data_IF_415506440888
#
_entry.id   IF_415506440888
#
_cell.length_a   1.000
_cell.length_b   1.000
_cell.length_c   1.000
_cell.angle_alpha   90.00
_cell.angle_beta   90.00
_cell.angle_gamma   90.00
#
_symmetry.space_group_name_H-M   'P 1'
#
loop_
_entity.id
_entity.type
_entity.pdbx_description
1 polymer ?
#
# COMPACT_ATOMS: atom_id res chain seq x y z
N UNK A 1 -3.77 9.22 11.05
CA UNK A 1 -4.03 7.36 10.69
C UNK A 1 -5.89 7.79 10.34
N UNK A 2 -5.94 7.36 8.94
CA UNK A 2 -7.37 7.24 8.70
C UNK A 2 -7.87 6.37 9.56
N UNK A 3 -8.98 6.85 10.04
CA UNK A 3 -10.11 6.29 10.47
C UNK A 3 -11.26 5.52 9.84
N UNK A 4 -11.96 6.16 9.15
CA UNK A 4 -13.14 6.52 8.20
C UNK A 4 -13.06 6.88 7.00
N UNK A 5 -13.43 5.86 5.63
CA UNK A 5 -13.86 6.98 4.71
C UNK A 5 -15.33 6.59 4.44
N UNK A 6 -15.81 7.63 3.82
CA UNK A 6 -17.53 7.77 3.14
C UNK A 6 -16.82 8.17 1.95
N UNK A 7 -17.40 7.10 0.75
CA UNK A 7 -17.42 7.66 -0.61
C UNK A 7 -19.41 7.81 -1.10
N UNK A 8 -19.14 8.94 -1.86
CA UNK A 8 -20.59 8.79 -2.11
C UNK A 8 -20.55 9.11 -4.49
N UNK A 9 -21.28 8.60 -4.73
CA UNK A 9 -21.55 8.61 -5.91
C UNK A 9 -20.49 8.36 -6.82
N UNK A 10 -19.31 7.64 -6.03
CA UNK A 10 -17.70 7.70 -6.64
C UNK A 10 -17.53 5.92 -7.26
N UNK A 11 -17.20 6.45 -8.67
CA UNK A 11 -17.47 4.81 -9.49
C UNK A 11 -18.48 3.68 -9.63
N UNK A 12 -18.01 2.95 -8.97
CA UNK A 12 -18.63 1.85 -8.53
C UNK A 12 -19.70 1.81 -7.13
N UNK A 13 -19.24 2.74 -6.37
CA UNK A 13 -20.25 2.81 -5.04
C UNK A 13 -21.15 3.87 -5.52
N UNK A 14 -22.44 3.90 -5.20
CA UNK A 14 -23.64 4.86 -4.83
C UNK A 14 -23.10 4.99 -3.56
N UNK A 15 -22.79 4.31 -2.02
CA UNK A 15 -22.25 4.80 -0.91
C UNK A 15 -21.42 3.75 -0.43
N UNK A 16 -20.50 4.65 -0.16
CA UNK A 16 -19.63 3.68 1.02
C UNK A 16 -19.35 3.65 1.83
N UNK A 17 -19.13 2.81 3.38
CA UNK A 17 -18.78 3.30 4.58
C UNK A 17 -17.66 2.64 5.14
N UNK A 18 -16.11 2.40 5.20
CA UNK A 18 -15.38 1.70 5.86
C UNK A 18 -14.87 2.41 7.01
N UNK A 19 -14.72 1.53 8.03
CA UNK A 19 -13.90 1.61 9.32
C UNK A 19 -12.54 1.56 9.50
N UNK A 20 -11.64 2.26 9.13
CA UNK A 20 -9.73 1.15 9.28
C UNK A 20 -9.31 1.18 10.52
N UNK A 21 -8.37 0.25 10.33
CA UNK A 21 -7.92 -0.44 11.42
C UNK A 21 -5.75 0.18 11.31
N UNK A 22 -5.14 -0.45 11.88
CA UNK A 22 -3.81 -0.29 11.33
C UNK A 22 -3.42 -1.06 10.28
N UNK A 23 -3.28 -2.06 10.18
CA UNK A 23 -3.44 -3.00 8.92
C UNK A 23 -4.64 -3.58 8.52
N UNK A 24 -4.96 -3.08 7.20
CA UNK A 24 -6.38 -3.31 6.92
C UNK A 24 -6.29 -4.10 5.04
N UNK A 25 -6.86 -5.01 4.95
CA UNK A 25 -6.24 -5.79 3.44
C UNK A 25 -7.90 -5.77 2.88
N UNK A 26 -8.10 -5.05 1.82
CA UNK A 26 -8.79 -5.08 0.57
C UNK A 26 -8.55 -6.67 -0.13
N UNK A 27 -9.69 -7.47 0.11
CA UNK A 27 -10.03 -8.33 -1.06
C UNK A 27 -11.15 -8.65 -2.12
N UNK A 28 -11.07 -9.40 -2.89
CA UNK A 28 -12.28 -9.67 -3.51
C UNK A 28 -12.14 -10.10 -5.04
N UNK A 29 -13.03 -10.83 -6.15
CA UNK A 29 -12.37 -10.54 -7.30
C UNK A 29 -12.25 -9.23 -7.78
N UNK A 30 -11.53 -8.95 -9.06
CA UNK A 30 -10.90 -7.57 -9.83
C UNK A 30 -12.39 -7.07 -10.26
N UNK A 31 -12.47 -6.04 -10.11
CA UNK A 31 -13.87 -4.84 -10.73
C UNK A 31 -14.83 -4.80 -9.60
N UNK A 32 -14.40 -5.36 -8.18
CA UNK A 32 -15.26 -4.85 -6.91
C UNK A 32 -15.05 -4.00 -6.27
N UNK A 33 -13.98 -3.04 -6.64
CA UNK A 33 -13.76 -2.03 -5.97
C UNK A 33 -12.94 -1.28 -5.05
N UNK A 34 -11.89 -2.68 -4.74
CA UNK A 34 -10.44 -2.55 -4.31
C UNK A 34 -10.03 -1.12 -4.60
N UNK A 35 -9.48 -1.33 -5.37
CA UNK A 35 -8.70 -0.27 -6.14
C UNK A 35 -9.30 1.42 -6.08
N UNK A 36 -10.68 1.44 -5.89
CA UNK A 36 -11.22 2.58 -5.78
C UNK A 36 -11.55 3.34 -4.56
N UNK A 37 -11.66 2.21 -3.45
CA UNK A 37 -10.98 2.56 -1.95
C UNK A 37 -9.28 3.31 -2.41
N UNK A 38 -8.30 2.53 -2.06
CA UNK A 38 -6.72 3.34 -2.38
C UNK A 38 -6.98 4.62 -3.48
N UNK A 39 -7.67 4.82 -4.75
CA UNK A 39 -7.67 6.03 -5.92
C UNK A 39 -8.47 6.80 -5.24
N UNK A 40 -9.31 7.15 -4.24
CA UNK A 40 -10.12 8.01 -3.19
C UNK A 40 -8.78 8.62 -2.36
N UNK A 41 -8.08 7.69 -1.81
CA UNK A 41 -7.19 8.39 -0.78
C UNK A 41 -6.09 9.00 -1.81
N UNK A 42 -6.14 8.45 -2.58
CA UNK A 42 -4.69 8.83 -3.73
C UNK A 42 -5.22 10.39 -4.69
N UNK A 43 -6.23 10.73 -4.47
CA UNK A 43 -7.02 12.07 -5.49
C UNK A 43 -6.88 13.08 -4.40
N UNK A 44 -7.14 12.90 -3.40
CA UNK A 44 -6.91 13.66 -2.35
C UNK A 44 -5.34 14.14 -2.12
N UNK A 45 -4.92 13.26 -1.49
CA UNK A 45 -3.37 13.64 -1.98
C UNK A 45 -3.16 13.98 -2.72
N UNK A 46 -3.15 13.67 -4.06
CA UNK A 46 -2.55 14.06 -5.44
C UNK A 46 -2.99 15.74 -5.29
N UNK A 47 -4.63 15.71 -5.54
CA UNK A 47 -4.94 17.12 -4.82
C UNK A 47 -4.80 18.48 -4.28
N UNK A 48 -4.07 18.03 -3.15
CA UNK A 48 -4.01 18.77 -1.65
C UNK A 48 -3.93 20.03 -1.95
N UNK A 49 -3.00 20.27 -2.60
CA UNK A 49 -2.65 22.08 -3.16
C UNK A 49 -4.06 22.94 -3.99
N UNK A 50 -4.20 22.07 -4.55
CA UNK A 50 -5.74 22.32 -5.61
C UNK A 50 -6.81 22.62 -5.02
N UNK A 51 -7.00 21.59 -3.98
CA UNK A 51 -8.36 22.04 -3.22
C UNK A 51 -8.06 22.86 -2.00
N UNK A 52 -7.12 23.60 -1.93
CA UNK A 52 -6.67 24.31 -0.82
C UNK A 52 -6.54 25.84 -1.79
N UNK A 53 -5.80 26.09 -2.98
CA UNK A 53 -5.69 27.01 -3.86
C UNK A 53 -6.69 27.52 -4.51
N UNK A 54 -7.14 26.59 -5.42
CA UNK A 54 -8.05 26.57 -6.78
C UNK A 54 -9.52 25.84 -6.39
N UNK A 55 -9.73 25.25 -5.04
CA UNK A 55 -11.45 24.80 -5.03
C UNK A 55 -11.52 23.49 -5.93
N UNK A 56 -10.86 22.46 -6.37
CA UNK A 56 -10.61 21.94 -7.43
C UNK A 56 -9.82 20.45 -6.76
N UNK A 57 -10.58 19.19 -7.49
CA UNK A 57 -10.05 17.82 -7.37
C UNK A 57 -9.54 17.50 -8.85
N UNK A 58 -7.91 17.01 -9.16
CA UNK A 58 -7.46 16.43 -9.78
C UNK A 58 -7.38 15.02 -9.95
N UNK A 59 -8.03 14.92 -11.16
CA UNK A 59 -8.21 13.09 -11.62
C UNK A 59 -6.86 12.68 -12.30
N UNK A 60 -6.76 13.81 -12.84
CA UNK A 60 -5.20 13.36 -13.40
C UNK A 60 -3.78 14.01 -12.08
N UNK A 61 -2.90 13.20 -11.99
CA UNK A 61 -2.34 14.01 -10.93
C UNK A 61 -0.85 12.64 -11.31
N UNK A 62 0.33 13.13 -9.86
CA UNK A 62 1.18 12.04 -9.75
C UNK A 62 1.02 10.81 -9.30
N UNK A 63 -0.22 10.42 -8.68
CA UNK A 63 -0.26 9.20 -8.30
C UNK A 63 -1.19 8.10 -9.26
N UNK A 64 -2.36 8.99 -9.42
CA UNK A 64 -3.55 8.21 -10.20
C UNK A 64 -4.08 9.37 -11.51
N UNK A 65 -4.43 8.56 -12.33
CA UNK A 65 -4.75 9.10 -13.74
C UNK A 65 -6.37 8.31 -14.05
N UNK A 66 -7.30 8.92 -13.65
CA UNK A 66 -8.36 8.23 -13.84
C UNK A 66 -9.82 9.04 -14.77
N UNK A 67 -9.06 9.62 -15.75
CA UNK A 67 -9.67 9.66 -16.71
C UNK A 67 -10.27 11.44 -16.59
N UNK A 68 -11.49 11.70 -16.88
CA UNK A 68 -12.36 12.18 -16.95
C UNK A 68 -13.33 12.30 -15.68
N UNK A 69 -14.45 13.07 -15.54
CA UNK A 69 -15.44 13.06 -14.75
C UNK A 69 -16.20 11.97 -15.18
N UNK A 70 -17.06 11.95 -16.20
CA UNK A 70 -17.97 10.18 -16.50
C UNK A 70 -17.31 8.99 -16.35
N UNK A 71 -15.97 9.31 -15.88
CA UNK A 71 -15.09 7.67 -15.85
C UNK A 71 -15.29 7.35 -13.88
N UNK A 72 -15.45 8.35 -13.24
CA UNK A 72 -15.67 8.57 -11.91
C UNK A 72 -16.79 8.77 -11.52
N UNK A 73 -18.07 9.02 -11.73
CA UNK A 73 -19.46 9.03 -11.07
C UNK A 73 -20.05 8.07 -11.21
N UNK A 74 -20.81 7.33 -10.12
CA UNK A 74 -21.57 6.14 -10.44
C UNK A 74 -22.71 6.13 -11.54
N UNK A 75 -22.70 5.14 -12.19
CA UNK A 75 -23.25 5.04 -13.11
C UNK A 75 -24.94 5.48 -12.76
N UNK A 76 -25.51 5.16 -12.08
CA UNK A 76 -26.68 5.67 -11.40
C UNK A 76 -27.08 6.11 -10.48
N UNK A 77 -26.01 7.92 -10.59
CA UNK A 77 -26.18 8.77 -9.35
C UNK A 77 -27.22 9.47 -10.20
N UNK A 78 -28.13 9.80 -9.11
CA UNK A 78 -28.87 10.67 -9.09
C UNK A 78 -28.84 12.50 -9.08
N UNK A 79 -27.82 12.41 -8.46
CA UNK A 79 -26.83 14.08 -8.29
C UNK A 79 -26.15 13.97 -8.76
N UNK A 80 -25.40 14.94 -9.55
CA UNK A 80 -24.37 15.13 -10.41
C UNK A 80 -23.14 15.99 -9.52
N UNK A 81 -23.10 15.34 -8.31
CA UNK A 81 -21.46 15.13 -7.54
C UNK A 81 -20.94 13.77 -6.60
N UNK A 82 -20.37 13.99 -6.21
CA UNK A 82 -18.96 13.39 -5.88
C UNK A 82 -18.65 13.67 -4.30
N UNK A 83 -18.88 12.95 -3.53
CA UNK A 83 -18.54 13.09 -2.08
C UNK A 83 -17.51 12.36 -1.75
N UNK A 84 -16.97 12.60 -0.88
CA UNK A 84 -15.61 11.90 -0.24
C UNK A 84 -15.36 12.45 1.22
N UNK A 85 -15.95 11.73 2.25
CA UNK A 85 -15.32 12.32 4.00
C UNK A 85 -14.54 11.03 4.27
N UNK A 86 -13.78 12.24 4.84
CA UNK A 86 -12.09 11.24 5.42
C UNK A 86 -12.28 11.98 6.94
N UNK A 87 -11.92 10.76 7.36
CA UNK A 87 -11.54 10.59 9.56
C UNK A 87 -9.85 10.81 9.25
N UNK A 88 -9.34 11.61 9.75
CA UNK A 88 -7.76 11.34 9.82
C UNK A 88 -7.58 11.71 11.19
N UNK A 89 -7.26 10.70 11.75
CA UNK A 89 -6.89 10.89 13.78
C UNK A 89 -7.97 11.98 14.28
N UNK A 90 -8.32 13.06 14.92
CA UNK A 90 -9.66 13.33 15.51
C UNK A 90 -10.52 14.29 14.58
N UNK A 91 -10.18 14.54 13.36
CA UNK A 91 -10.25 15.74 12.58
C UNK A 91 -11.49 14.75 11.13
N UNK A 92 -12.36 15.55 10.98
CA UNK A 92 -13.11 15.01 10.08
C UNK A 92 -13.11 16.22 8.82
N UNK A 93 -13.21 15.68 7.71
CA UNK A 93 -13.04 16.41 6.63
C UNK A 93 -14.14 16.17 5.47
N UNK A 94 -14.72 16.66 5.07
CA UNK A 94 -15.59 16.22 4.18
C UNK A 94 -15.60 17.45 2.96
N UNK A 95 -15.79 16.79 1.86
CA UNK A 95 -15.71 17.30 0.48
C UNK A 95 -16.66 16.68 -0.65
N UNK A 96 -17.31 17.73 -1.66
CA UNK A 96 -18.05 17.32 -2.50
C UNK A 96 -17.92 18.40 -3.58
N UNK A 97 -17.99 17.42 -4.27
CA UNK A 97 -17.24 17.66 -5.84
C UNK A 97 -18.38 18.14 -6.83
N UNK A 98 -18.27 18.91 -7.73
CA UNK A 98 -19.42 19.16 -8.82
C UNK A 98 -18.93 18.10 -9.77
N UNK A 99 -20.02 17.71 -10.38
CA UNK A 99 -19.34 16.33 -11.55
C UNK A 99 -19.57 17.43 -13.18
N UNK A 100 -18.80 17.07 -13.25
CA UNK A 100 -17.84 17.47 -15.01
C UNK A 100 -17.93 16.58 -15.85
N UNK A 101 -18.34 16.01 -16.98
CA UNK A 101 -18.01 14.77 -17.38
C UNK A 101 -17.06 14.68 -18.44
N UNK A 102 -17.02 16.14 -18.74
CA UNK A 102 -15.63 15.98 -20.39
C UNK A 102 -14.75 16.68 -18.96
N UNK A 103 -14.28 17.01 -17.82
CA UNK A 103 -13.07 17.46 -17.29
C UNK A 103 -12.66 16.56 -16.53
N UNK A 104 -11.10 16.68 -16.53
CA UNK A 104 -10.19 15.97 -15.60
C UNK A 104 -9.75 16.87 -14.59
N UNK A 105 -10.69 17.83 -14.00
CA UNK A 105 -10.33 18.44 -12.62
C UNK A 105 -12.11 18.76 -12.17
N UNK A 106 -12.22 18.39 -11.25
CA UNK A 106 -13.92 19.04 -10.48
C UNK A 106 -13.73 19.90 -9.62
N UNK A 107 -14.22 21.10 -9.65
CA UNK A 107 -14.77 21.89 -8.99
C UNK A 107 -15.30 21.08 -7.42
N UNK A 108 -15.24 22.38 -6.39
CA UNK A 108 -15.05 21.63 -5.14
C UNK A 108 -16.43 22.46 -5.04
N UNK A 109 -17.69 21.87 -4.33
CA UNK A 109 -18.68 22.33 -4.42
C UNK A 109 -18.85 23.08 -2.86
N UNK A 110 -18.51 21.86 -1.70
CA UNK A 110 -18.81 22.43 -0.82
C UNK A 110 -17.35 21.39 0.00
N UNK A 111 -16.95 22.16 1.47
CA UNK A 111 -16.37 21.49 2.15
C UNK A 111 -16.53 21.81 3.48
N UNK A 112 -16.33 21.01 4.29
CA UNK A 112 -16.68 21.35 5.98
C UNK A 112 -14.82 20.70 6.15
N UNK A 113 -14.05 21.55 6.80
CA UNK A 113 -12.59 20.94 7.17
C UNK A 113 -12.58 21.60 8.75
N UNK A 114 -13.41 20.01 9.41
CA UNK A 114 -12.80 20.78 10.72
C UNK A 114 -11.76 20.66 11.56
N UNK A 115 -10.83 20.09 10.86
CA UNK A 115 -9.57 20.61 11.15
C UNK A 115 -8.68 22.18 10.51
N UNK A 116 -7.19 22.54 10.77
CA UNK A 116 -6.97 23.52 10.35
C UNK A 116 -6.19 23.10 8.96
N UNK A 117 -6.07 23.85 7.95
CA UNK A 117 -4.92 23.54 6.85
C UNK A 117 -4.25 22.57 7.13
N UNK A 118 -3.25 23.19 8.44
CA UNK A 118 -1.87 22.86 8.18
C UNK A 118 -2.11 21.07 8.98
N UNK A 119 -3.20 20.80 9.46
CA UNK A 119 -4.03 19.00 9.90
C UNK A 119 -3.97 18.61 8.69
N UNK A 120 -4.50 18.77 7.31
CA UNK A 120 -4.89 18.23 6.37
C UNK A 120 -3.55 18.43 5.32
N UNK A 121 -2.41 18.84 5.33
CA UNK A 121 -1.66 19.37 4.48
C UNK A 121 -0.52 18.15 5.82
N UNK A 122 -0.47 17.79 6.87
CA UNK A 122 0.12 17.24 7.85
C UNK A 122 0.24 15.20 7.31
N UNK A 123 -1.49 15.12 7.23
CA UNK A 123 -1.37 13.86 7.27
C UNK A 123 -1.23 13.12 5.63
N UNK A 124 -1.51 14.28 4.85
CA UNK A 124 -1.22 14.07 3.24
C UNK A 124 0.43 13.66 3.08
N UNK A 125 1.32 14.52 3.82
CA UNK A 125 2.94 14.79 3.57
C UNK A 125 3.01 13.03 3.96
N UNK A 126 2.23 11.98 4.64
CA UNK A 126 2.58 10.74 5.50
C UNK A 126 1.88 9.54 4.51
N UNK A 127 1.52 10.23 3.61
CA UNK A 127 0.73 9.24 2.53
C UNK A 127 1.60 8.39 1.66
N UNK A 128 2.45 7.46 1.90
CA UNK A 128 3.25 6.81 0.67
C UNK A 128 2.27 5.90 -0.28
N UNK A 129 2.53 5.86 -1.49
CA UNK A 129 1.56 4.78 -2.22
C UNK A 129 3.08 3.47 -3.41
N UNK A 130 2.67 2.49 -3.01
CA UNK A 130 3.03 1.85 -4.20
C UNK A 130 2.12 0.86 -5.03
N UNK A 131 2.08 1.43 -6.25
CA UNK A 131 1.19 1.01 -7.49
C UNK A 131 1.37 -0.99 -7.62
N UNK A 132 0.78 -1.66 -8.37
CA UNK A 132 0.68 -2.61 -9.01
C UNK A 132 1.85 -2.86 -9.56
N UNK A 133 1.67 -2.06 -10.81
CA UNK A 133 3.43 -1.69 -11.33
C UNK A 133 4.05 -1.21 -10.88
N UNK A 134 5.33 -2.04 -10.68
CA UNK A 134 6.61 -2.16 -9.58
C UNK A 134 7.79 -1.69 -11.05
N UNK A 135 8.29 -1.26 -10.17
CA UNK A 135 9.60 -0.88 -11.24
C UNK A 135 10.41 -2.51 -11.41
N UNK A 136 10.73 -2.46 -12.77
CA UNK A 136 11.43 -3.59 -13.48
C UNK A 136 12.94 -3.67 -13.88
N UNK A 137 13.35 -4.76 -13.17
CA UNK A 137 14.99 -4.99 -13.18
C UNK A 137 15.23 -4.27 -14.30
N UNK A 138 16.34 -3.39 -14.29
CA UNK A 138 17.67 -3.02 -15.16
C UNK A 138 18.72 -2.84 -14.92
N UNK A 139 19.77 -2.46 -15.82
CA UNK A 139 21.16 -2.94 -15.42
C UNK A 139 21.71 -1.18 -14.99
N UNK A 140 20.38 0.03 -14.95
CA UNK A 140 20.91 1.17 -14.76
C UNK A 140 19.76 1.43 -14.19
N UNK A 141 19.33 2.21 -13.10
CA UNK A 141 18.44 3.28 -12.84
C UNK A 141 18.39 4.49 -12.46
N UNK A 142 17.92 4.96 -13.09
CA UNK A 142 17.85 6.66 -12.92
C UNK A 142 17.56 7.31 -11.62
N UNK A 143 18.41 8.38 -11.52
CA UNK A 143 18.39 9.01 -10.37
C UNK A 143 17.71 10.40 -10.18
N UNK A 144 16.97 11.00 -9.59
CA UNK A 144 16.27 12.48 -9.34
C UNK A 144 17.54 13.64 -8.51
N UNK A 145 16.63 14.62 -8.29
CA UNK A 145 17.72 15.74 -7.79
C UNK A 145 17.71 15.46 -6.55
N UNK A 146 18.21 16.05 -5.28
CA UNK A 146 18.78 16.76 -4.50
C UNK A 146 17.46 16.83 -3.57
N UNK A 147 16.46 17.42 -3.94
CA UNK A 147 15.37 17.81 -3.45
C UNK A 147 14.34 16.70 -3.14
N UNK A 148 14.48 15.97 -4.34
CA UNK A 148 13.85 14.77 -3.92
C UNK A 148 14.22 13.48 -2.85
N UNK A 149 15.72 13.70 -2.95
CA UNK A 149 16.63 12.71 -2.34
C UNK A 149 16.11 13.35 -0.89
N UNK A 150 15.82 14.32 -0.49
CA UNK A 150 15.92 14.55 0.92
C UNK A 150 14.33 14.76 1.46
N UNK A 151 13.10 14.34 0.21
CA UNK A 151 12.25 13.61 0.73
C UNK A 151 12.01 11.94 0.79
N UNK A 152 11.58 11.41 2.18
CA UNK A 152 11.05 10.14 2.09
C UNK A 152 10.04 10.04 0.62
N UNK A 153 10.17 10.00 -0.47
CA UNK A 153 9.53 9.53 -1.61
C UNK A 153 9.89 8.35 -2.48
N UNK A 154 9.56 7.17 -2.15
CA UNK A 154 10.12 6.11 -3.08
C UNK A 154 9.42 6.02 -4.78
N UNK A 155 8.73 6.93 -5.29
CA UNK A 155 8.00 6.83 -6.40
C UNK A 155 6.25 5.91 -6.09
N UNK A 156 5.66 6.36 -6.70
CA UNK A 156 4.38 5.47 -7.27
C UNK A 156 4.39 4.01 -7.16
N UNK A 157 6.05 3.51 -8.26
CA UNK A 157 6.55 2.26 -9.03
C UNK A 157 7.64 1.92 -8.16
N UNK A 158 8.13 2.44 -7.29
CA UNK A 158 9.00 2.62 -6.47
C UNK A 158 10.46 2.39 -6.69
N UNK A 159 10.54 3.37 -7.78
CA UNK A 159 11.53 3.91 -8.32
C UNK A 159 12.52 4.97 -8.17
N UNK A 160 12.58 4.86 -6.66
CA UNK A 160 13.35 5.99 -5.91
C UNK A 160 13.87 5.11 -4.80
N UNK A 161 13.43 4.02 -4.42
CA UNK A 161 13.49 3.06 -3.50
C UNK A 161 14.91 2.74 -3.31
N UNK A 162 15.53 2.28 -4.47
CA UNK A 162 17.12 2.15 -4.78
C UNK A 162 17.87 3.21 -4.11
N UNK A 163 17.44 4.47 -4.72
CA UNK A 163 18.10 5.83 -4.45
C UNK A 163 17.86 6.29 -2.85
N UNK A 164 16.40 5.92 -2.51
CA UNK A 164 16.38 5.88 -0.85
C UNK A 164 17.22 5.15 0.04
N UNK A 165 17.05 3.67 -0.09
CA UNK A 165 18.29 2.69 0.59
C UNK A 165 19.77 3.36 0.30
N UNK A 166 20.31 3.57 -0.83
CA UNK A 166 21.89 4.18 -0.85
C UNK A 166 21.94 5.48 0.12
N UNK A 167 21.15 6.55 0.26
CA UNK A 167 21.45 7.65 1.00
C UNK A 167 20.69 7.76 2.16
N UNK A 168 19.72 6.63 2.71
CA UNK A 168 19.30 6.69 4.19
C UNK A 168 19.34 5.24 4.73
N UNK A 169 20.12 4.53 3.91
CA UNK A 169 20.19 3.16 4.32
C UNK A 169 21.01 2.98 5.69
N UNK A 170 21.74 3.85 6.25
CA UNK A 170 22.78 3.88 7.22
C UNK A 170 21.60 4.59 8.64
N UNK A 171 20.87 5.03 7.91
CA UNK A 171 19.74 5.30 9.33
C UNK A 171 19.57 4.60 9.97
N UNK A 172 19.04 4.39 11.22
CA UNK A 172 18.51 3.60 11.78
C UNK A 172 16.75 3.35 12.03
N UNK A 173 16.42 1.85 12.09
CA UNK A 173 14.91 2.04 11.53
C UNK A 173 14.20 2.68 13.00
N UNK A 174 12.97 3.31 12.72
CA UNK A 174 12.10 4.09 13.75
C UNK A 174 11.57 3.09 15.04
N UNK A 175 11.09 2.19 13.87
CA UNK A 175 10.05 0.59 14.32
C UNK A 175 11.06 -0.35 15.05
N UNK A 176 11.51 -0.82 16.18
CA UNK A 176 12.04 -1.56 16.30
C UNK A 176 11.09 -2.91 16.62
N UNK A 177 9.93 -3.10 16.17
CA UNK A 177 9.55 -4.19 16.03
C UNK A 177 10.02 -5.24 14.41
N UNK A 178 10.48 -3.64 13.42
CA UNK A 178 11.12 -4.31 12.53
C UNK A 178 12.34 -4.84 12.30
N UNK A 179 13.09 -4.95 13.86
CA UNK A 179 14.44 -5.28 14.09
C UNK A 179 14.64 -6.82 13.91
N UNK A 180 15.01 -7.39 13.15
CA UNK A 180 14.72 -9.39 13.04
C UNK A 180 16.47 -9.31 13.44
N UNK A 181 16.85 -10.30 13.64
CA UNK A 181 18.08 -11.15 13.62
C UNK A 181 19.03 -10.44 15.09
N UNK A 182 19.88 -9.94 14.02
CA UNK A 182 21.53 -9.69 14.88
C UNK A 182 20.61 -8.15 15.53
N UNK A 183 20.51 -8.03 16.92
CA UNK A 183 19.96 -6.29 17.64
C UNK A 183 20.75 -5.53 17.49
N UNK A 184 22.13 -5.66 17.00
CA UNK A 184 23.10 -4.45 16.79
C UNK A 184 23.24 -3.97 15.23
N UNK A 185 22.56 -4.57 14.55
CA UNK A 185 22.00 -4.36 13.24
C UNK A 185 20.83 -3.58 12.88
N UNK A 186 20.98 -2.60 13.46
CA UNK A 186 19.60 -1.54 13.18
C UNK A 186 19.58 -0.62 12.13
N UNK A 187 20.22 -0.53 11.51
CA UNK A 187 20.20 0.08 10.03
C UNK A 187 18.91 -0.01 8.99
N UNK A 188 18.57 1.02 8.10
CA UNK A 188 17.81 0.59 7.27
C UNK A 188 18.32 -0.95 6.06
N UNK A 189 19.31 -0.66 5.64
CA UNK A 189 19.67 -1.60 5.39
C UNK A 189 19.98 -2.67 5.65
N UNK A 190 20.21 -3.14 6.77
CA UNK A 190 20.35 -4.20 7.37
C UNK A 190 18.87 -4.75 7.59
N UNK A 191 18.10 -3.73 7.81
CA UNK A 191 16.78 -4.82 8.02
C UNK A 191 15.94 -5.01 6.70
N UNK A 192 16.46 -3.90 5.89
CA UNK A 192 15.61 -4.95 4.50
C UNK A 192 16.89 -6.06 4.04
N UNK A 193 17.91 -6.46 4.60
CA UNK A 193 18.28 -7.14 4.00
C UNK A 193 18.17 -8.78 5.16
N UNK A 194 17.58 -8.27 6.10
CA UNK A 194 17.37 -9.35 6.78
C UNK A 194 15.85 -9.85 6.37
N UNK A 195 15.40 -9.15 6.12
CA UNK A 195 14.04 -9.04 5.52
C UNK A 195 13.29 -9.95 4.42
N UNK A 196 14.44 -9.06 3.16
CA UNK A 196 14.44 -9.64 2.19
C UNK A 196 15.12 -11.22 1.98
N UNK A 197 16.27 -11.55 2.96
CA UNK A 197 16.53 -12.79 3.41
C UNK A 197 15.41 -13.71 3.86
N UNK A 198 14.35 -13.12 4.55
CA UNK A 198 13.18 -13.77 5.30
C UNK A 198 11.97 -14.78 4.21
N UNK A 199 11.98 -13.65 3.07
CA UNK A 199 10.93 -13.78 2.11
C UNK A 199 11.55 -15.09 0.82
N UNK A 200 12.83 -14.24 0.81
CA UNK A 200 13.80 -14.99 -0.68
C UNK A 200 15.56 -15.44 -0.05
N UNK A 201 15.69 -16.64 0.81
CA UNK A 201 16.84 -17.12 1.25
C UNK A 201 17.93 -16.83 0.63
N UNK A 202 19.45 -16.56 1.35
CA UNK A 202 20.11 -16.07 0.78
C UNK A 202 20.63 -15.17 0.31
N UNK A 203 19.32 -13.61 -0.11
CA UNK A 203 19.44 -12.79 -1.15
C UNK A 203 19.77 -11.68 -0.49
N UNK A 204 20.96 -10.69 -0.58
CA UNK A 204 21.44 -9.59 -0.36
C UNK A 204 21.79 -8.48 -0.99
N UNK A 205 21.10 -7.12 -1.38
CA UNK A 205 20.32 -6.16 -2.18
C UNK A 205 22.20 -5.44 -2.05
N UNK A 206 22.91 -5.30 -3.18
CA UNK A 206 23.50 -3.96 -3.22
C UNK A 206 23.66 -3.30 -4.16
N UNK A 207 23.57 -2.30 -3.40
CA UNK A 207 23.22 -0.50 -4.01
C UNK A 207 24.71 0.17 -4.43
N UNK A 208 25.05 0.72 -5.46
CA UNK A 208 25.78 1.30 -5.76
C UNK A 208 25.07 3.12 -6.58
N UNK A 209 25.69 3.86 -6.27
CA UNK A 209 25.21 5.12 -6.67
C UNK A 209 26.30 5.88 -7.89
N UNK A 210 26.05 6.37 -8.89
CA UNK A 210 27.00 6.97 -9.65
C UNK A 210 26.77 8.48 -9.88
N UNK A 211 27.11 10.14 -8.97
CA UNK A 211 26.21 11.05 -9.18
C UNK A 211 26.42 11.72 -10.54
N UNK A 212 27.74 11.39 -10.81
CA UNK A 212 27.95 11.86 -12.50
C UNK A 212 27.19 11.49 -14.08
N UNK A 213 26.63 10.12 -13.50
CA UNK A 213 25.54 10.00 -14.71
C UNK A 213 24.18 9.71 -14.05
N UNK A 214 24.31 10.21 -13.06
CA UNK A 214 22.98 10.18 -11.88
C UNK A 214 22.15 9.25 -12.33
N UNK A 215 22.97 7.72 -11.92
CA UNK A 215 22.37 6.54 -12.25
C UNK A 215 22.54 5.87 -10.82
N UNK A 216 21.69 4.67 -10.27
CA UNK A 216 22.26 4.00 -9.35
C UNK A 216 22.10 2.59 -10.08
N UNK A 217 23.07 1.49 -9.71
CA UNK A 217 22.89 -0.05 -10.29
C UNK A 217 22.29 -0.74 -9.11
N UNK A 218 21.69 -1.83 -9.15
CA UNK A 218 20.83 -2.90 -8.12
C UNK A 218 22.03 -4.38 -8.50
N UNK A 219 22.60 -4.78 -7.60
CA UNK A 219 23.15 -6.38 -7.45
C UNK A 219 22.73 -6.82 -6.53
N UNK A 220 22.94 -7.93 -6.50
CA UNK A 220 22.49 -9.39 -5.38
C UNK A 220 23.32 -9.89 -5.08
N UNK A 221 23.65 -10.27 -4.15
CA UNK A 221 25.03 -11.51 -3.62
C UNK A 221 23.80 -12.58 -3.28
N UNK A 222 24.30 -13.68 -3.44
CA UNK A 222 23.95 -14.94 -2.23
C UNK A 222 24.99 -15.16 -1.20
N UNK A 223 24.00 -15.10 -0.13
CA UNK A 223 25.01 -15.63 1.25
C UNK A 223 24.92 -17.17 1.76
N UNK A 224 25.06 -17.94 1.40
CA UNK A 224 25.47 -19.29 2.16
C UNK A 224 26.09 -19.82 2.94
N UNK A 225 25.94 -19.45 4.76
CA UNK A 225 26.86 -19.62 5.49
C UNK A 225 27.78 -18.68 5.18
N UNK A 226 29.12 -19.00 5.45
CA UNK A 226 30.01 -17.50 5.36
C UNK A 226 30.71 -17.44 4.08
N UNK A 227 29.98 -17.32 2.76
CA UNK A 227 30.74 -17.68 1.46
C UNK A 227 29.23 -16.67 0.97
N UNK A 228 30.00 -15.76 0.38
CA UNK A 228 29.35 -15.26 -0.89
C UNK A 228 29.37 -15.53 -2.31
N UNK A 229 28.45 -15.29 -3.46
CA UNK A 229 28.82 -15.11 -4.58
C UNK A 229 29.34 -13.96 -5.23
N UNK A 230 29.59 -13.84 -6.45
CA UNK A 230 29.54 -12.62 -6.93
C UNK A 230 28.09 -11.79 -7.14
N UNK A 231 28.61 -10.42 -6.92
CA UNK A 231 27.42 -9.79 -7.29
C UNK A 231 26.44 -9.96 -8.42
N UNK A 232 25.71 -10.21 -8.82
CA UNK A 232 24.45 -10.43 -9.96
C UNK A 232 23.74 -8.94 -10.17
N UNK A 233 24.13 -8.74 -11.44
CA UNK A 233 22.85 -7.77 -12.07
C UNK A 233 21.72 -7.76 -11.52
N UNK A 234 20.33 -7.04 -11.14
CA UNK A 234 19.04 -7.22 -10.90
C UNK A 234 18.26 -8.07 -12.13
N UNK A 235 19.04 -7.28 -13.18
CA UNK A 235 18.58 -8.30 -14.31
C UNK A 235 18.86 -9.75 -14.77
N UNK A 236 19.43 -10.22 -14.12
CA UNK A 236 20.01 -11.70 -14.28
C UNK A 236 19.57 -12.57 -12.44
N UNK A 237 18.51 -12.22 -12.02
CA UNK A 237 18.20 -12.49 -10.64
C UNK A 237 16.63 -12.75 -10.80
N UNK A 238 16.20 -13.60 -10.61
CA UNK A 238 14.65 -13.50 -9.70
C UNK A 238 14.10 -11.99 -9.87
N UNK A 239 12.90 -12.53 -10.55
CA UNK A 239 12.48 -10.94 -11.15
C UNK A 239 11.64 -10.38 -9.80
N UNK A 240 11.22 -11.49 -9.22
CA UNK A 240 9.97 -11.13 -7.68
C UNK A 240 10.97 -10.01 -6.86
N UNK A 241 12.13 -10.49 -6.83
CA UNK A 241 13.36 -10.04 -5.90
C UNK A 241 13.31 -8.59 -6.00
N UNK A 242 13.88 -8.44 -6.73
CA UNK A 242 13.48 -6.87 -6.78
C UNK A 242 12.32 -5.81 -7.51
N UNK A 243 11.11 -6.58 -7.43
CA UNK A 243 9.81 -6.72 -7.33
C UNK A 243 9.52 -6.05 -6.05
N UNK A 244 9.74 -6.99 -5.11
CA UNK A 244 9.02 -6.91 -3.73
C UNK A 244 10.65 -5.81 -3.05
N UNK A 245 11.50 -5.59 -3.35
CA UNK A 245 12.25 -4.73 -2.54
C UNK A 245 11.76 -2.96 -2.57
N UNK A 246 10.85 -2.53 -3.47
CA UNK A 246 10.09 -1.14 -3.00
C UNK A 246 9.22 -1.43 -1.43
N UNK A 247 8.51 -2.28 -1.48
CA UNK A 247 7.88 -2.49 -0.43
C UNK A 247 8.53 -3.21 0.74
N UNK A 248 9.90 -3.59 0.59
CA UNK A 248 10.64 -4.18 2.09
C UNK A 248 11.20 -2.50 2.27
N UNK A 249 11.61 -1.95 1.19
CA UNK A 249 12.34 -0.66 1.70
C UNK A 249 11.29 0.28 2.16
N UNK A 250 10.15 0.80 1.68
CA UNK A 250 8.57 1.10 2.36
C UNK A 250 8.69 1.03 3.83
N UNK A 251 8.37 -0.03 3.91
CA UNK A 251 7.71 -0.97 4.88
C UNK A 251 8.76 -0.79 6.19
N UNK A 252 10.18 -1.38 6.00
CA UNK A 252 11.30 -1.16 6.60
C UNK A 252 11.83 0.48 7.29
N UNK A 253 11.58 1.36 6.36
CA UNK A 253 11.55 2.65 6.59
C UNK A 253 10.68 3.32 6.94
N UNK A 254 9.60 3.16 7.34
CA UNK A 254 8.57 3.91 7.46
C UNK A 254 8.30 4.43 8.80
N UNK A 255 7.76 5.22 9.26
CA UNK A 255 7.94 5.78 11.02
C UNK A 255 6.54 5.93 11.40
N UNK A 256 6.54 5.81 12.99
CA UNK A 256 4.75 5.92 13.18
C UNK A 256 3.89 6.84 12.62
N UNK A 257 2.81 6.81 12.33
CA UNK A 257 1.99 7.65 12.07
C UNK A 257 2.20 7.74 10.28
N UNK A 258 2.43 7.18 9.37
CA UNK A 258 2.57 6.85 8.62
C UNK A 258 1.80 6.42 7.69
N UNK A 259 1.52 6.38 7.01
CA UNK A 259 0.16 6.13 6.03
C UNK A 259 0.73 5.24 4.96
N UNK A 260 0.53 3.35 4.47
CA UNK A 260 1.23 3.23 3.44
C UNK A 260 0.11 2.25 2.62
N UNK A 261 -0.09 2.71 1.00
CA UNK A 261 -0.73 2.08 0.34
C UNK A 261 -0.32 1.26 -0.59
N UNK A 262 -1.07 -0.12 -0.71
CA UNK A 262 -0.01 -1.18 -1.22
C UNK A 262 -0.65 -1.61 -2.46
N UNK A 263 -0.76 -2.02 -3.42
CA UNK A 263 -1.06 -2.79 -4.38
C UNK A 263 -0.97 -3.81 -4.80
N UNK A 264 -0.71 -5.04 -4.61
CA UNK A 264 -0.66 -6.30 -5.10
C UNK A 264 0.73 -6.39 -4.66
N UNK A 265 1.31 -6.42 -3.71
CA UNK A 265 2.84 -6.41 -2.35
C UNK A 265 3.43 -7.87 -2.73
N UNK A 266 2.82 -8.73 -3.02
CA UNK A 266 2.75 -10.42 -2.96
C UNK A 266 2.93 -10.73 -4.98
N UNK A 267 3.32 -10.24 -5.67
CA UNK A 267 3.16 -9.87 -7.00
C UNK A 267 4.61 -10.50 -7.26
N UNK A 268 4.96 -12.03 -7.78
CA UNK A 268 5.75 -12.75 -8.21
C UNK A 268 6.82 -12.91 -7.26
N UNK A 269 6.52 -13.18 -6.12
CA UNK A 269 7.00 -13.93 -4.85
C UNK A 269 7.23 -15.46 -4.71
N UNK A 270 7.88 -16.13 -4.15
CA UNK A 270 7.30 -17.73 -4.05
C UNK A 270 6.28 -17.40 -2.64
N UNK A 271 5.17 -18.50 -2.31
CA UNK A 271 4.17 -18.67 -1.48
C UNK A 271 5.00 -18.36 0.05
N UNK A 272 6.15 -18.91 0.13
CA UNK A 272 6.45 -18.77 1.76
C UNK A 272 7.15 -16.95 1.80
N UNK A 273 7.53 -16.65 0.85
CA UNK A 273 7.91 -15.10 1.00
C UNK A 273 6.66 -14.47 0.96
N UNK A 274 6.01 -14.63 0.39
CA UNK A 274 4.23 -13.46 0.33
C UNK A 274 3.93 -14.14 2.22
N UNK A 275 3.75 -14.89 2.54
CA UNK A 275 4.06 -15.04 4.26
C UNK A 275 5.00 -14.16 5.12
N UNK A 276 6.02 -14.59 4.61
CA UNK A 276 6.95 -13.40 5.18
C UNK A 276 6.97 -11.80 5.19
N UNK A 277 6.29 -11.82 3.89
CA UNK A 277 5.72 -9.87 4.07
C UNK A 277 4.72 -9.78 4.48
N UNK A 278 3.51 -10.95 4.76
CA UNK A 278 2.44 -10.36 5.71
C UNK A 278 2.67 -10.27 7.13
N UNK A 279 3.72 -11.14 7.63
CA UNK A 279 4.80 -11.05 9.06
C UNK A 279 5.20 -9.59 8.92
N UNK A 280 5.86 -8.64 7.87
CA UNK A 280 6.31 -7.76 7.87
C UNK A 280 5.68 -6.51 7.90
N UNK A 281 4.56 -6.97 7.25
CA UNK A 281 2.94 -5.52 7.18
C UNK A 281 2.55 -5.58 8.42
N UNK A 282 2.67 -7.03 9.33
CA UNK A 282 2.05 -6.91 10.56
C UNK A 282 3.00 -5.62 11.74
N UNK A 283 4.51 -6.54 11.56
CA UNK A 283 5.42 -6.14 12.29
C UNK A 283 5.03 -4.07 12.13
N UNK A 284 5.11 -3.67 10.92
CA UNK A 284 5.26 -2.10 10.58
C UNK A 284 3.52 -1.76 11.35
N UNK A 285 2.41 -2.23 11.26
CA UNK A 285 1.11 -1.84 11.62
C UNK A 285 1.35 -1.78 13.26
N UNK A 286 1.85 -3.40 13.63
CA UNK A 286 2.43 -2.88 15.20
C UNK A 286 2.92 -1.78 15.77
N UNK A 287 4.23 -1.21 15.05
CA UNK A 287 4.74 0.43 14.98
C UNK A 287 3.94 1.42 14.92
N UNK A 288 3.00 1.28 14.73
CA UNK A 288 2.08 2.20 14.79
C UNK A 288 2.24 2.82 13.39
N UNK A 289 2.42 1.85 11.97
CA UNK A 289 2.68 2.46 10.36
C UNK A 289 0.78 1.72 10.08
N UNK A 290 0.27 2.77 9.41
CA UNK A 290 -1.28 2.30 9.03
C UNK A 290 -0.79 2.11 7.63
N UNK A 291 -1.29 0.73 7.28
CA UNK A 291 -1.01 -0.24 6.32
C UNK A 291 -2.32 -0.70 5.63
N UNK A 292 -2.75 0.29 4.65
CA UNK A 292 -3.76 -0.31 3.47
C UNK A 292 -3.13 -0.92 2.09
N UNK A 293 -3.82 -2.15 2.10
CA UNK A 293 -3.43 -3.56 1.47
C UNK A 293 -4.43 -3.88 0.29
N UNK A 294 -4.28 -4.08 -0.76
CA UNK A 294 -4.54 -4.55 -2.22
C UNK A 294 -4.66 -5.90 -2.47
N UNK A 295 -4.70 -7.44 -1.87
CA UNK A 295 -4.02 -8.21 -2.20
C UNK A 295 -4.88 -9.48 -2.60
N UNK A 296 -4.20 -10.07 -3.58
CA UNK A 296 -5.08 -11.68 -4.04
C UNK A 296 -4.56 -12.84 -3.38
N UNK A 297 -3.55 -12.41 -2.39
CA UNK A 297 -2.70 -13.94 -1.49
C UNK A 297 -3.35 -13.87 -0.18
N UNK A 298 -3.95 -15.32 -0.10
CA UNK A 298 -3.87 -16.29 1.15
C UNK A 298 -3.05 -15.90 1.90
N UNK A 299 -1.57 -16.17 1.36
CA UNK A 299 -0.45 -16.75 2.33
C UNK A 299 0.16 -15.25 3.06
N UNK A 300 -0.30 -13.93 2.03
CA UNK A 300 -0.07 -12.80 3.00
C UNK A 300 -1.13 -12.46 4.21
N UNK A 301 -2.35 -12.80 3.62
CA UNK A 301 -3.33 -12.62 4.68
C UNK A 301 -3.13 -13.88 5.50
N UNK A 302 -2.26 -15.00 5.71
CA UNK A 302 -1.84 -16.06 6.89
C UNK A 302 -0.66 -15.69 7.42
N UNK A 303 0.07 -14.44 6.63
CA UNK A 303 1.04 -14.50 7.10
C UNK A 303 0.61 -13.15 8.38
N UNK A 304 -0.04 -12.28 7.95
CA UNK A 304 -1.03 -11.44 9.27
C UNK A 304 -1.85 -11.98 10.25
N UNK A 305 -2.48 -13.35 10.10
CA UNK A 305 -3.06 -14.20 11.02
C UNK A 305 -2.13 -14.97 11.86
N UNK A 306 -0.90 -14.98 11.52
CA UNK A 306 0.46 -15.45 12.79
C UNK A 306 1.12 -14.53 13.11
N UNK A 307 1.20 -13.82 12.58
CA UNK A 307 1.43 -12.94 13.68
C UNK A 307 0.81 -12.16 14.29
N UNK A 308 -0.26 -12.28 14.58
CA UNK A 308 -1.69 -12.09 15.61
C UNK A 308 -1.94 -13.05 16.56
N UNK A 309 -1.88 -14.40 16.13
CA UNK A 309 -1.54 -15.75 16.95
C UNK A 309 -0.36 -15.68 17.62
N UNK A 310 0.77 -15.06 17.20
CA UNK A 310 2.29 -15.24 17.70
C UNK A 310 2.17 -13.48 19.20
N UNK A 311 0.82 -13.05 18.84
CA UNK A 311 0.91 -12.08 19.83
C UNK A 311 2.01 -10.44 19.21
N UNK A 312 2.28 -10.75 17.78
CA UNK A 312 3.33 -9.58 17.84
C UNK A 312 2.41 -8.34 17.28
N UNK A 313 0.69 -8.59 16.86
CA UNK A 313 -0.40 -7.49 16.23
C UNK A 313 -1.62 -8.05 17.23
N UNK A 314 -2.18 -6.64 17.39
CA UNK A 314 -3.22 -6.92 18.27
C UNK A 314 -4.76 -6.75 17.13
N UNK A 315 -5.45 -8.10 17.35
CA UNK A 315 -6.29 -8.57 16.22
C UNK A 315 -7.42 -6.96 16.15
N UNK A 316 -7.22 -6.06 17.08
CA UNK A 316 -8.16 -4.90 17.04
C UNK A 316 -7.59 -4.23 16.10
N UNK A 317 -6.22 -3.87 15.66
CA UNK A 317 -5.57 -3.11 14.55
C UNK A 317 -5.27 -3.97 13.59
N UNK A 318 -6.50 -4.74 12.81
CA UNK A 318 -6.71 -5.53 11.60
C UNK A 318 -8.05 -5.31 11.63
N UNK A 319 -8.41 -4.47 9.82
CA UNK A 319 -9.37 -4.87 8.99
C UNK A 319 -9.32 -5.54 8.00
N UNK A 320 -10.21 -6.66 7.96
CA UNK A 320 -10.31 -7.41 6.65
C UNK A 320 -11.72 -6.86 5.95
N UNK A 321 -11.58 -6.58 4.59
CA UNK A 321 -12.24 -6.01 3.85
C UNK A 321 -13.06 -6.93 2.45
N UNK A 322 -13.59 -7.86 2.38
CA UNK A 322 -13.83 -8.82 0.92
C UNK A 322 -15.17 -7.50 0.51
N UNK A 323 -14.91 -7.18 -0.90
CA UNK A 323 -15.17 -6.86 -2.14
C UNK A 323 -16.12 -7.60 -2.67
N UNK A 324 -17.66 -7.61 -2.85
CA UNK A 324 -18.38 -8.64 -3.78
C UNK A 324 -19.77 -7.71 -4.47
N UNK A 325 -19.55 -8.44 -5.67
CA UNK A 325 -21.33 -7.62 -6.07
C UNK A 325 -22.61 -8.68 -5.45
N UNK A 326 -23.51 -7.76 -5.49
CA UNK A 326 -24.88 -8.31 -4.64
C UNK A 326 -25.34 -8.97 -5.66
N UNK A 327 -26.39 -10.55 -5.48
CA UNK A 327 -26.45 -11.72 -6.59
C UNK A 327 -27.55 -11.34 -6.71
N UNK A 328 -28.53 -10.41 -6.03
CA UNK A 328 -29.97 -10.10 -6.50
C UNK A 328 -29.64 -8.58 -7.62
N UNK A 329 -28.50 -7.40 -7.08
CA UNK A 329 -28.36 -6.24 -7.70
C UNK A 329 -26.91 -5.64 -8.51
N UNK A 330 -26.67 -6.40 -9.46
CA UNK A 330 -25.47 -6.44 -9.87
C UNK A 330 -24.56 -5.32 -9.68
N UNK A 331 -25.20 -3.87 -9.92
CA UNK A 331 -24.96 -2.85 -9.97
C UNK A 331 -24.62 -2.40 -8.58
N UNK A 332 -24.96 -3.17 -6.82
CA UNK A 332 -24.70 -3.16 -5.84
C UNK A 332 -23.48 -3.54 -5.50
N UNK A 333 -22.37 -2.86 -5.36
CA UNK A 333 -21.05 -3.34 -4.50
C UNK A 333 -20.71 -3.18 -3.10
N UNK A 334 -20.73 -4.34 -2.58
CA UNK A 334 -20.89 -4.36 -0.89
C UNK A 334 -19.41 -5.13 -0.51
N UNK A 335 -19.48 -4.57 0.87
CA UNK A 335 -17.86 -5.17 1.77
C UNK A 335 -18.95 -5.77 2.75
N UNK A 336 -18.06 -7.20 3.02
CA UNK A 336 -18.34 -7.94 4.23
C UNK A 336 -16.85 -7.82 5.11
N UNK A 337 -17.01 -7.64 6.49
CA UNK A 337 -15.63 -7.03 7.04
C UNK A 337 -15.20 -8.57 8.52
N UNK A 338 -14.76 -9.45 7.82
CA UNK A 338 -14.66 -10.61 9.16
C UNK A 338 -13.35 -10.05 10.02
N UNK A 339 -14.20 -10.42 10.96
CA UNK A 339 -13.04 -10.31 12.38
C UNK A 339 -12.02 -11.37 13.00
N UNK A 340 -11.16 -11.17 13.52
CA UNK A 340 -9.97 -11.76 13.29
C UNK A 340 -10.03 -12.01 15.00
N UNK A 341 -9.91 -12.93 15.31
CA UNK A 341 -9.48 -13.44 17.15
C UNK A 341 -8.11 -13.07 17.53
N UNK A 342 -7.92 -13.39 18.82
CA UNK A 342 -6.60 -13.57 19.45
C UNK A 342 -5.74 -15.03 18.57
N UNK A 343 -6.47 -15.55 18.42
CA UNK A 343 -5.82 -16.89 17.94
C UNK A 343 -5.90 -16.83 16.56
N UNK A 344 -5.72 -15.76 15.59
CA UNK A 344 -5.76 -15.69 14.14
C UNK A 344 -6.34 -16.14 13.25
N UNK A 345 -8.21 -17.03 13.99
CA UNK A 345 -9.20 -17.08 13.51
C UNK A 345 -9.91 -15.98 13.01
N UNK A 346 -10.19 -16.28 11.95
CA UNK A 346 -12.14 -14.93 11.46
C UNK A 346 -13.40 -15.95 11.60
N UNK A 347 -14.19 -14.82 12.31
CA UNK A 347 -15.47 -15.35 12.68
C UNK A 347 -16.04 -15.78 11.56
N UNK A 348 -15.98 -15.12 9.78
CA UNK A 348 -16.67 -15.40 9.02
C UNK A 348 -15.89 -16.04 7.88
N UNK A 349 -16.12 -17.16 6.78
CA UNK A 349 -15.18 -17.16 5.42
C UNK A 349 -16.06 -16.91 4.88
N UNK A 350 -16.78 -16.32 3.81
CA UNK A 350 -17.46 -16.12 2.79
C UNK A 350 -17.19 -16.59 1.53
N UNK A 351 -17.78 -17.21 0.61
CA UNK A 351 -17.60 -17.43 -0.72
C UNK A 351 -16.69 -16.74 -1.49
N UNK A 352 -15.79 -17.13 -2.14
CA UNK A 352 -14.65 -16.48 -2.60
C UNK A 352 -13.80 -15.72 -2.01
N UNK A 353 -13.68 -15.98 -0.81
CA UNK A 353 -12.35 -15.65 0.51
C UNK A 353 -11.57 -16.46 0.32
N UNK A 354 -10.63 -16.30 -0.38
CA UNK A 354 -9.20 -17.58 -0.56
C UNK A 354 -9.74 -18.64 -0.43
N UNK A 355 -11.08 -19.17 -0.99
CA UNK A 355 -11.63 -20.58 -0.65
C UNK A 355 -10.78 -21.87 -2.28
N UNK A 356 -10.33 -20.63 -3.30
CA UNK A 356 -10.36 -21.44 -4.26
C UNK A 356 -9.21 -22.60 -4.05
N UNK A 357 -8.45 -22.86 -3.43
CA UNK A 357 -7.59 -23.72 -3.19
C UNK A 357 -8.47 -25.16 -2.90
N UNK A 358 -9.13 -25.18 -1.43
CA UNK A 358 -9.83 -25.89 -1.00
C UNK A 358 -10.93 -26.42 -1.84
N UNK A 359 -11.59 -25.32 -2.97
CA UNK A 359 -12.72 -25.75 -3.82
C UNK A 359 -12.19 -26.98 -4.26
N UNK A 360 -10.78 -26.37 -5.15
CA UNK A 360 -10.20 -27.22 -6.15
C UNK A 360 -9.56 -28.56 -5.73
N UNK A 361 -9.64 -28.62 -4.15
CA UNK A 361 -9.00 -30.26 -3.92
C UNK A 361 -10.00 -31.05 -3.46
N UNK A 362 -11.47 -29.96 -3.38
CA UNK A 362 -12.94 -30.66 -2.93
C UNK A 362 -13.24 -31.37 -4.40
N UNK A 363 -12.81 -30.88 -5.39
CA UNK A 363 -13.12 -31.64 -7.09
C UNK A 363 -12.13 -32.54 -7.70
N UNK A 364 -11.06 -32.59 -6.91
CA UNK A 364 -9.91 -33.46 -6.91
C UNK A 364 -10.17 -34.90 -6.55
N UNK A 365 -10.83 -34.65 -5.28
CA UNK A 365 -11.66 -36.24 -4.75
C UNK A 365 -12.79 -36.81 -5.13
#
# INVERSE_FOLDING_TARGET
MIKKLILKNFKCFEELKMKFSMVNVLTGLNGMGKSTVIQSILLLSQSQKNILSDDSLLLKGKYVDLGVGQDILFEKAEEDEIGIDIWVDDNEEKFIFEYRAEEDRLPLKNSELHGDQVSFERWIGRVFYLSAYRIEPQFLYRIENEKELSERYFGKDGEFAIQYLQFHGSEDVDNKLLVIGDEHKTSITDQVKAWLDMISPGVSPVVSVNMSSRTAELKYEYIEGREKTNSYNSVNVGFGITYVLPVVVALVSARKGDIILLENPEAHIHPRGQRMLGELIAAAGAGGVQVILETHSDHVLNGIRVAVKKGKLDPKDTGFFFFYKDKEDSYKHKILCPVLDKNGRLDEWPEGFFDEWDNALLELL
#
